data_IF_988162445513
#
_entry.id   IF_988162445513
#
_cell.length_a   1.000
_cell.length_b   1.000
_cell.length_c   1.000
_cell.angle_alpha   90.00
_cell.angle_beta   90.00
_cell.angle_gamma   90.00
#
_symmetry.space_group_name_H-M   'P 1'
#
loop_
_entity.id
_entity.type
_entity.pdbx_description
1 polymer ?
#
# COMPACT_ATOMS: atom_id res chain seq x y z
N UNK A 1 50.63 4.33 67.95
CA UNK A 1 51.29 3.33 67.94
C UNK A 1 51.01 2.13 67.13
N UNK A 2 52.12 1.55 66.34
CA UNK A 2 51.80 0.54 65.11
C UNK A 2 50.50 0.61 64.28
N UNK A 3 50.89 0.10 62.84
CA UNK A 3 51.82 -0.45 62.74
C UNK A 3 51.64 -0.76 61.03
N UNK A 4 52.56 -0.46 59.95
CA UNK A 4 53.09 -1.02 58.79
C UNK A 4 52.08 -1.91 57.98
N UNK A 5 52.13 -1.26 56.43
CA UNK A 5 51.72 -2.07 55.44
C UNK A 5 50.93 -2.73 54.93
N UNK A 6 50.78 -2.85 53.68
CA UNK A 6 51.13 -3.07 52.41
C UNK A 6 50.83 -2.45 50.89
N UNK A 7 52.22 -1.86 50.43
CA UNK A 7 52.20 -1.96 48.95
C UNK A 7 51.69 -2.95 47.89
N UNK A 8 50.98 -2.81 47.29
CA UNK A 8 50.78 -3.47 45.70
C UNK A 8 50.93 -2.91 44.63
N UNK A 9 51.66 -1.97 43.77
CA UNK A 9 51.37 -1.50 42.60
C UNK A 9 51.03 -2.45 41.71
N UNK A 10 49.99 -2.30 41.13
CA UNK A 10 49.45 -2.43 39.52
C UNK A 10 49.44 -2.11 38.96
N UNK A 11 50.45 -1.46 38.08
CA UNK A 11 49.98 -0.59 36.52
C UNK A 11 49.65 -1.73 35.14
N UNK A 12 48.63 -1.44 34.61
CA UNK A 12 48.31 -1.38 33.77
C UNK A 12 47.36 -1.77 32.81
N UNK A 13 46.59 -0.79 32.17
CA UNK A 13 46.26 -0.86 30.65
C UNK A 13 44.62 -1.43 30.72
N UNK A 14 43.81 -0.07 30.92
CA UNK A 14 42.31 -0.21 30.25
C UNK A 14 42.53 0.29 28.95
N UNK A 15 42.46 -0.54 28.07
CA UNK A 15 42.09 -0.20 26.30
C UNK A 15 40.97 0.49 26.58
N UNK A 16 40.17 1.48 25.45
CA UNK A 16 39.54 2.46 25.43
C UNK A 16 38.27 1.09 25.02
N UNK A 17 37.06 1.14 25.60
CA UNK A 17 35.78 0.15 25.33
C UNK A 17 35.27 1.24 24.66
N UNK A 18 35.37 1.40 23.61
CA UNK A 18 34.62 2.13 21.82
C UNK A 18 33.23 1.89 22.32
N UNK A 19 32.00 2.84 22.69
CA UNK A 19 30.94 3.21 23.08
C UNK A 19 30.11 2.90 21.74
N UNK A 20 30.29 1.30 20.94
CA UNK A 20 28.45 1.03 20.04
C UNK A 20 27.90 1.31 20.70
N UNK A 21 27.26 2.36 20.18
CA UNK A 21 26.26 2.99 20.41
C UNK A 21 25.10 2.21 19.90
N UNK A 22 24.49 1.00 19.98
CA UNK A 22 23.70 0.48 19.02
C UNK A 22 22.18 1.76 19.47
N UNK A 23 22.17 2.50 18.16
CA UNK A 23 21.08 2.84 17.52
C UNK A 23 20.11 1.60 17.27
N UNK A 24 19.13 1.04 18.51
CA UNK A 24 18.10 0.51 18.10
C UNK A 24 17.48 1.04 17.26
N UNK A 25 17.13 1.19 16.11
CA UNK A 25 15.99 2.13 15.20
C UNK A 25 14.87 1.31 15.30
N UNK A 26 14.83 1.79 16.31
CA UNK A 26 12.97 1.50 16.77
C UNK A 26 12.31 2.44 15.75
N UNK A 27 12.26 2.26 14.71
CA UNK A 27 11.01 2.75 13.67
C UNK A 27 10.13 2.59 13.62
N UNK A 28 8.90 3.30 14.71
CA UNK A 28 7.22 2.61 14.83
C UNK A 28 7.32 2.62 12.92
N UNK A 29 6.84 1.15 12.73
CA UNK A 29 6.17 0.84 11.49
C UNK A 29 5.32 1.82 11.05
N UNK A 30 5.54 2.64 10.33
CA UNK A 30 4.54 3.66 9.58
C UNK A 30 3.83 2.39 9.01
N UNK A 31 2.37 2.17 9.12
CA UNK A 31 1.50 1.23 8.61
C UNK A 31 1.33 1.65 7.24
N UNK A 32 2.05 0.64 6.30
CA UNK A 32 2.24 0.72 5.21
C UNK A 32 0.64 0.87 4.32
N UNK A 33 0.55 1.65 3.57
CA UNK A 33 -0.96 0.87 2.34
C UNK A 33 -0.92 -0.68 1.98
N UNK A 34 -0.06 -1.72 1.91
CA UNK A 34 0.27 -2.46 2.03
C UNK A 34 1.58 -3.20 2.21
N UNK A 35 1.74 -4.14 3.24
CA UNK A 35 3.17 -4.39 3.39
C UNK A 35 3.88 -5.36 2.15
N UNK A 36 4.35 -4.30 1.46
CA UNK A 36 5.67 -4.54 0.71
C UNK A 36 6.91 -4.71 0.91
N UNK A 37 6.86 -6.44 1.32
CA UNK A 37 8.45 -7.06 1.47
C UNK A 37 9.79 -7.37 0.65
N UNK A 38 10.27 -7.18 0.60
CA UNK A 38 11.78 -7.82 -0.51
C UNK A 38 11.89 -9.29 -0.21
N UNK A 39 11.79 -10.15 -0.49
CA UNK A 39 12.67 -11.54 -0.94
C UNK A 39 13.28 -11.56 -1.44
N UNK A 40 14.91 -11.21 -1.28
CA UNK A 40 16.14 -11.16 -1.47
C UNK A 40 16.72 -12.43 -2.45
N UNK A 41 15.87 -13.58 -1.79
CA UNK A 41 16.55 -15.26 -1.75
C UNK A 41 15.73 -15.16 -3.21
N UNK A 42 14.06 -14.97 -3.45
CA UNK A 42 13.46 -15.56 -4.61
C UNK A 42 13.82 -14.11 -5.55
N UNK A 43 14.35 -13.10 -4.99
CA UNK A 43 14.60 -11.54 -5.61
C UNK A 43 13.11 -10.67 -6.52
N UNK A 44 12.28 -10.78 -5.91
CA UNK A 44 11.01 -10.50 -6.06
C UNK A 44 10.65 -9.60 -4.61
N UNK A 45 9.71 -8.52 -5.13
CA UNK A 45 8.97 -7.88 -4.09
C UNK A 45 7.96 -8.66 -3.87
N UNK A 46 7.32 -8.91 -2.80
CA UNK A 46 6.12 -9.47 -2.09
C UNK A 46 5.34 -8.34 -1.66
N UNK A 47 3.84 -8.69 -2.27
CA UNK A 47 2.68 -7.72 -1.72
C UNK A 47 1.61 -8.57 -1.25
N UNK A 48 1.02 -8.19 -0.33
CA UNK A 48 0.06 -9.31 0.65
C UNK A 48 -1.54 -8.14 0.40
N UNK A 49 -1.73 -8.62 -0.93
CA UNK A 49 -2.93 -8.03 -1.27
C UNK A 49 -4.40 -7.93 -0.26
N UNK A 50 -4.39 -8.75 0.26
CA UNK A 50 -5.14 -9.32 1.51
C UNK A 50 -4.94 -9.46 2.82
N UNK A 51 -3.48 -8.63 3.19
CA UNK A 51 -3.66 -7.92 4.45
C UNK A 51 -4.66 -6.64 5.06
N UNK A 52 -5.73 -7.46 5.88
CA UNK A 52 -7.09 -6.88 6.60
C UNK A 52 -6.47 -5.30 7.39
N UNK A 53 -5.02 -5.29 7.61
CA UNK A 53 -4.87 -4.22 8.97
C UNK A 53 -4.11 -3.15 8.21
N UNK A 54 -4.00 -3.13 6.23
CA UNK A 54 -3.26 -2.52 5.61
C UNK A 54 -3.98 -0.79 5.32
N UNK A 55 -3.23 0.00 5.60
CA UNK A 55 -3.93 1.56 5.24
C UNK A 55 -5.13 1.15 4.22
N UNK A 56 -4.85 0.93 3.19
CA UNK A 56 -6.01 1.12 1.76
C UNK A 56 -7.22 0.09 2.14
N UNK A 57 -6.85 -0.78 3.17
CA UNK A 57 -8.34 -1.66 3.67
C UNK A 57 -9.44 -0.94 4.53
N UNK A 58 -7.96 -0.39 5.76
CA UNK A 58 -8.56 0.57 6.76
C UNK A 58 -9.54 2.11 6.07
N UNK A 59 -8.53 2.26 4.96
CA UNK A 59 -9.51 3.21 4.46
C UNK A 59 -10.59 3.14 3.70
N UNK A 60 -10.91 2.04 2.90
CA UNK A 60 -12.41 1.36 2.34
C UNK A 60 -13.25 0.59 3.48
N UNK A 61 -12.43 0.42 4.67
CA UNK A 61 -13.47 -0.47 5.71
C UNK A 61 -14.32 0.96 6.43
N UNK A 62 -13.14 1.71 7.09
CA UNK A 62 -13.97 2.78 7.53
C UNK A 62 -14.87 3.96 6.72
N UNK A 63 -14.79 3.90 5.01
CA UNK A 63 -15.99 5.31 4.08
C UNK A 63 -16.79 4.00 4.24
N UNK A 64 -16.95 2.93 4.13
CA UNK A 64 -18.35 2.06 4.38
C UNK A 64 -18.88 1.95 5.94
N UNK A 65 -18.55 2.02 7.07
CA UNK A 65 -19.16 2.36 8.02
C UNK A 65 -19.25 3.43 8.35
N UNK A 66 -18.47 4.69 7.65
CA UNK A 66 -19.05 6.22 7.93
C UNK A 66 -20.46 6.21 7.17
N UNK A 67 -20.03 5.60 5.76
CA UNK A 67 -21.76 5.79 5.17
C UNK A 67 -22.71 4.81 5.52
N UNK A 68 -22.63 3.42 6.12
CA UNK A 68 -23.79 3.31 6.69
C UNK A 68 -24.07 3.76 7.71
N UNK A 69 -23.32 4.20 8.49
CA UNK A 69 -23.79 5.08 9.95
C UNK A 69 -24.36 6.79 9.38
N UNK A 70 -23.84 7.73 8.82
CA UNK A 70 -24.68 8.26 8.13
C UNK A 70 -26.47 7.75 7.43
N UNK A 71 -26.20 6.63 6.84
CA UNK A 71 -27.36 6.41 6.40
C UNK A 71 -28.46 5.90 7.58
N UNK A 72 -27.54 4.87 8.04
CA UNK A 72 -28.44 4.68 9.40
C UNK A 72 -28.94 5.59 10.45
N UNK A 73 -28.58 7.10 10.45
CA UNK A 73 -29.02 7.98 11.27
C UNK A 73 -29.97 8.78 10.49
N UNK A 74 -29.60 8.92 8.91
CA UNK A 74 -30.78 9.28 8.21
C UNK A 74 -32.56 8.50 8.26
N UNK A 75 -32.33 7.11 8.22
CA UNK A 75 -33.81 5.93 8.79
C UNK A 75 -33.84 6.45 9.81
N UNK A 76 -33.15 6.63 11.14
CA UNK A 76 -33.57 6.96 12.56
C UNK A 76 -34.29 7.78 12.89
N UNK A 77 -33.99 9.07 11.47
CA UNK A 77 -34.84 10.31 11.90
C UNK A 77 -35.93 10.18 11.39
N UNK A 78 -36.29 8.94 10.02
CA UNK A 78 -38.08 8.64 9.86
C UNK A 78 -38.30 7.52 10.65
N UNK A 79 -37.91 6.80 11.14
CA UNK A 79 -38.04 5.80 12.38
C UNK A 79 -37.36 5.62 13.11
N UNK A 80 -37.63 6.13 14.63
CA UNK A 80 -36.92 6.69 15.69
C UNK A 80 -36.40 5.32 15.65
N UNK A 81 -35.62 4.68 16.75
CA UNK A 81 -34.70 3.75 17.41
C UNK A 81 -34.80 2.76 15.99
N UNK A 82 -34.30 2.89 14.76
CA UNK A 82 -34.50 2.04 14.26
C UNK A 82 -32.66 1.33 13.80
N UNK A 83 -31.80 2.51 13.96
CA UNK A 83 -30.22 2.39 14.15
C UNK A 83 -29.57 1.85 15.33
N UNK A 84 -30.84 1.92 16.84
CA UNK A 84 -30.00 0.72 17.73
C UNK A 84 -30.80 -0.40 17.25
N UNK A 85 -31.84 -0.74 17.22
CA UNK A 85 -32.37 -1.90 16.63
C UNK A 85 -31.64 -3.07 15.61
N UNK A 86 -30.97 -2.28 14.50
CA UNK A 86 -29.97 -2.48 13.56
C UNK A 86 -29.15 -3.07 14.34
N UNK A 87 -28.57 -2.12 15.02
CA UNK A 87 -26.83 -2.28 15.78
C UNK A 87 -26.89 -3.76 17.04
N UNK A 88 -28.06 -3.89 17.64
CA UNK A 88 -28.42 -4.73 18.16
C UNK A 88 -28.61 -6.34 17.98
N UNK A 89 -29.37 -5.88 16.67
CA UNK A 89 -29.63 -6.99 15.89
C UNK A 89 -27.69 -7.73 15.44
N UNK A 90 -27.30 -6.47 14.82
CA UNK A 90 -25.92 -7.13 14.81
C UNK A 90 -24.91 -7.85 15.52
N UNK A 91 -25.18 -6.92 16.67
CA UNK A 91 -24.58 -7.63 18.12
C UNK A 91 -25.24 -8.93 18.72
N UNK A 92 -25.81 -9.11 18.05
CA UNK A 92 -26.58 -11.18 18.43
C UNK A 92 -27.28 -10.38 19.92
N UNK A 93 -27.63 -9.39 20.39
CA UNK A 93 -28.21 -8.83 21.60
C UNK A 93 -29.00 -9.34 22.33
N UNK A 94 -29.64 -9.66 23.38
CA UNK A 94 -30.65 -10.85 23.34
C UNK A 94 -31.69 -9.74 23.14
N UNK A 95 -32.67 -10.17 23.08
CA UNK A 95 -33.90 -9.72 22.65
C UNK A 95 -33.90 -8.48 21.23
N UNK A 96 -33.06 -8.20 20.56
CA UNK A 96 -32.92 -8.08 19.09
C UNK A 96 -34.23 -8.57 18.40
N UNK A 97 -34.62 -7.18 17.71
CA UNK A 97 -35.50 -7.25 16.80
C UNK A 97 -35.16 -8.39 15.66
N UNK A 98 -36.12 -9.29 15.04
CA UNK A 98 -35.75 -10.46 14.16
C UNK A 98 -34.95 -9.65 12.64
N UNK A 99 -34.88 -10.33 11.58
CA UNK A 99 -34.66 -9.72 10.39
C UNK A 99 -35.69 -9.85 9.89
N UNK A 100 -37.01 -9.88 9.98
CA UNK A 100 -37.74 -9.65 9.12
C UNK A 100 -38.50 -8.29 9.81
N UNK A 101 -38.65 -8.15 10.98
CA UNK A 101 -39.16 -7.03 11.44
C UNK A 101 -38.09 -5.65 11.29
N UNK A 102 -37.15 -5.69 11.32
CA UNK A 102 -36.14 -4.92 10.76
C UNK A 102 -36.33 -4.78 9.18
N UNK A 103 -36.24 -5.29 8.74
CA UNK A 103 -36.14 -5.21 7.00
C UNK A 103 -37.80 -5.01 6.65
N UNK A 104 -39.03 -4.75 7.63
CA UNK A 104 -40.04 -4.48 7.11
C UNK A 104 -40.07 -2.99 7.77
N UNK A 105 -39.54 -2.37 8.86
CA UNK A 105 -39.02 -1.01 9.25
C UNK A 105 -38.39 -0.63 8.37
N UNK A 106 -37.58 -1.31 7.72
CA UNK A 106 -36.91 0.01 6.97
C UNK A 106 -37.34 -0.14 5.25
N UNK A 107 -38.18 -0.81 5.12
CA UNK A 107 -39.21 -0.28 3.92
C UNK A 107 -40.24 0.25 4.18
N UNK A 108 -40.67 0.71 5.32
CA UNK A 108 -41.78 1.56 6.21
C UNK A 108 -40.93 2.94 5.69
N UNK A 109 -40.01 3.05 5.95
CA UNK A 109 -39.67 4.45 5.75
C UNK A 109 -39.19 4.76 3.88
N UNK A 110 -39.64 4.64 3.36
CA UNK A 110 -39.71 4.19 1.70
C UNK A 110 -38.53 3.71 0.96
N UNK A 111 -37.62 3.22 1.93
CA UNK A 111 -36.03 3.26 1.43
C UNK A 111 -35.90 1.87 0.32
N UNK A 112 -35.18 1.81 -0.31
CA UNK A 112 -34.99 0.69 -1.40
C UNK A 112 -33.91 -0.41 -0.71
N UNK A 113 -33.50 0.14 -0.08
CA UNK A 113 -32.25 -0.83 0.99
C UNK A 113 -32.55 -2.00 1.39
N UNK A 114 -31.60 -2.95 1.62
CA UNK A 114 -31.64 -3.91 2.53
C UNK A 114 -31.19 -3.86 3.62
N UNK A 115 -31.56 -4.71 4.81
CA UNK A 115 -31.02 -5.05 5.90
C UNK A 115 -29.66 -5.42 5.89
N UNK A 116 -28.86 -6.41 4.71
CA UNK A 116 -27.90 -6.72 4.63
C UNK A 116 -26.98 -5.59 4.40
N UNK A 117 -27.33 -4.52 3.80
CA UNK A 117 -26.33 -3.48 3.71
C UNK A 117 -25.88 -2.78 4.92
N UNK A 118 -26.36 -2.59 5.76
CA UNK A 118 -26.03 -1.92 7.38
C UNK A 118 -26.00 -3.32 8.06
N UNK A 119 -25.28 -3.94 7.78
CA UNK A 119 -25.02 -5.74 8.61
C UNK A 119 -23.54 -5.85 8.71
N UNK A 120 -22.15 -5.23 8.54
CA UNK A 120 -20.93 -5.38 8.64
C UNK A 120 -20.83 -6.73 8.82
N UNK A 121 -21.32 -7.03 10.49
CA UNK A 121 -20.27 -8.32 11.16
C UNK A 121 -21.02 -9.95 10.23
N UNK A 122 -22.46 -9.56 9.65
CA UNK A 122 -22.50 -11.12 9.54
C UNK A 122 -22.73 -11.11 7.75
N UNK A 123 -22.15 -10.68 7.39
CA UNK A 123 -21.83 -11.09 5.91
C UNK A 123 -20.30 -11.58 5.49
N UNK A 124 -20.28 -12.88 5.63
CA UNK A 124 -18.89 -13.43 5.73
C UNK A 124 -18.60 -13.40 4.06
N UNK A 125 -19.71 -13.02 3.09
CA UNK A 125 -19.19 -12.77 2.00
C UNK A 125 -18.96 -11.48 1.74
N UNK A 126 -18.37 -10.43 2.88
CA UNK A 126 -17.60 -9.17 2.45
C UNK A 126 -15.94 -8.89 2.30
N UNK A 127 -15.32 -10.07 2.33
CA UNK A 127 -14.01 -11.01 1.92
C UNK A 127 -13.77 -10.16 0.49
N UNK A 128 -14.79 -10.10 -0.41
CA UNK A 128 -14.92 -9.32 -1.69
C UNK A 128 -14.92 -7.88 -2.14
N UNK A 129 -14.84 -6.80 -1.07
CA UNK A 129 -14.72 -5.71 -1.32
C UNK A 129 -12.69 -5.69 -1.03
N UNK A 130 -12.02 -6.25 -1.71
CA UNK A 130 -10.78 -6.35 -1.92
C UNK A 130 -10.62 -7.24 -2.91
N UNK A 131 -10.80 -8.10 -3.67
CA UNK A 131 -10.29 -8.48 -4.87
C UNK A 131 -9.85 -7.59 -6.43
N UNK A 132 -9.78 -6.42 -5.90
CA UNK A 132 -8.94 -5.74 -7.13
C UNK A 132 -8.06 -5.36 -7.09
N UNK A 133 -6.61 -5.49 -5.53
CA UNK A 133 -5.64 -5.72 -5.55
C UNK A 133 -5.47 -7.20 -6.08
N UNK A 134 -4.69 -6.99 -6.96
CA UNK A 134 -4.50 -8.17 -8.15
C UNK A 134 -4.03 -9.33 -7.80
N UNK A 135 -4.30 -10.82 -7.79
CA UNK A 135 -3.51 -11.85 -7.54
C UNK A 135 -2.41 -12.02 -7.57
N UNK A 136 -1.46 -11.42 -8.07
CA UNK A 136 -0.21 -11.29 -7.99
C UNK A 136 0.27 -10.90 -6.73
N UNK A 137 0.69 -11.46 -5.95
CA UNK A 137 1.95 -11.40 -5.01
C UNK A 137 3.18 -11.37 -4.41
N UNK A 138 3.41 -11.36 -5.81
CA UNK A 138 4.85 -11.35 -6.35
C UNK A 138 5.43 -10.65 -7.73
N UNK A 139 6.28 -9.50 -7.42
CA UNK A 139 6.37 -8.66 -8.14
C UNK A 139 7.84 -8.47 -8.35
N UNK A 140 8.99 -8.93 -9.68
CA UNK A 140 9.80 -8.72 -9.90
C UNK A 140 10.35 -7.11 -9.74
N UNK A 141 11.51 -6.95 -9.78
CA UNK A 141 12.17 -5.05 -9.84
C UNK A 141 11.05 -4.56 -10.67
N UNK A 142 11.39 -4.93 -12.16
CA UNK A 142 10.90 -4.23 -13.28
C UNK A 142 8.97 -4.33 -12.98
N UNK A 143 8.31 -4.97 -12.78
CA UNK A 143 7.03 -5.16 -12.35
C UNK A 143 6.89 -4.36 -11.18
N UNK A 144 7.46 -4.48 -9.56
CA UNK A 144 7.23 -3.53 -9.07
C UNK A 144 7.16 -2.08 -9.29
N UNK A 145 8.38 -1.40 -10.26
CA UNK A 145 8.22 -0.32 -10.78
C UNK A 145 7.04 0.14 -11.83
N UNK A 146 6.90 -0.92 -12.37
CA UNK A 146 5.85 -0.87 -13.30
C UNK A 146 4.46 -0.62 -12.85
N UNK A 147 3.86 -0.93 -11.74
CA UNK A 147 2.88 -1.23 -10.82
C UNK A 147 3.17 0.00 -10.25
N UNK A 148 4.25 0.72 -9.75
CA UNK A 148 4.39 1.94 -9.41
C UNK A 148 3.91 3.04 -10.15
N UNK A 149 4.36 2.96 -11.61
CA UNK A 149 3.92 3.84 -12.89
C UNK A 149 2.66 4.05 -12.33
N UNK A 150 1.87 2.98 -12.77
CA UNK A 150 0.45 2.74 -12.99
C UNK A 150 -0.26 3.50 -11.81
N UNK A 151 0.30 3.79 -10.71
CA UNK A 151 -0.28 4.59 -9.77
C UNK A 151 -0.34 6.44 -10.14
N UNK A 152 -1.68 6.70 -10.75
CA UNK A 152 -1.75 7.82 -11.57
C UNK A 152 -1.58 9.06 -10.20
N UNK A 153 -1.02 10.35 -10.42
CA UNK A 153 -0.62 11.40 -9.90
C UNK A 153 -1.98 11.79 -9.67
N UNK A 154 -3.47 11.54 -9.84
CA UNK A 154 -4.65 12.28 -9.02
C UNK A 154 -4.99 10.58 -9.04
N UNK A 155 -4.70 9.72 -8.15
CA UNK A 155 -5.04 7.98 -7.83
C UNK A 155 -6.90 7.99 -7.57
N UNK A 156 -7.33 9.06 -6.56
CA UNK A 156 -8.33 9.54 -6.12
C UNK A 156 -9.78 8.96 -7.28
N UNK A 157 -9.64 9.94 -8.51
CA UNK A 157 -10.04 10.17 -10.02
C UNK A 157 -10.89 8.62 -10.47
N UNK A 158 -10.28 7.87 -10.91
CA UNK A 158 -10.94 6.78 -11.35
C UNK A 158 -11.84 5.77 -10.20
N UNK A 159 -11.53 5.89 -8.95
CA UNK A 159 -12.44 5.23 -8.06
C UNK A 159 -13.52 6.21 -7.28
N UNK A 160 -13.12 7.51 -7.82
CA UNK A 160 -14.40 8.42 -7.57
C UNK A 160 -15.28 8.57 -8.74
N UNK A 161 -14.92 8.34 -10.02
CA UNK A 161 -15.86 8.37 -11.56
C UNK A 161 -16.72 6.95 -11.17
N UNK A 162 -16.40 5.88 -10.68
CA UNK A 162 -16.56 4.58 -10.30
C UNK A 162 -17.97 4.55 -9.15
N UNK A 163 -17.62 5.33 -7.92
CA UNK A 163 -18.62 5.60 -7.15
C UNK A 163 -19.58 6.55 -7.78
N UNK A 164 -19.43 7.64 -8.60
CA UNK A 164 -20.33 8.56 -9.09
C UNK A 164 -21.44 7.49 -10.05
N UNK A 165 -20.77 7.04 -10.84
CA UNK A 165 -21.62 5.85 -11.73
C UNK A 165 -22.46 4.62 -11.01
N UNK A 166 -21.84 4.41 -10.05
CA UNK A 166 -22.71 3.34 -8.92
C UNK A 166 -24.07 3.79 -8.01
N UNK A 167 -23.43 5.24 -7.54
CA UNK A 167 -24.95 5.98 -6.95
C UNK A 167 -25.89 6.47 -8.16
N UNK A 168 -25.17 7.29 -9.52
CA UNK A 168 -26.13 7.58 -10.62
C UNK A 168 -27.30 6.40 -10.97
N UNK A 169 -26.45 5.16 -10.88
CA UNK A 169 -27.16 4.02 -11.17
C UNK A 169 -28.45 2.80 -10.53
N UNK A 170 -27.73 2.57 -9.33
CA UNK A 170 -28.05 1.81 -8.31
C UNK A 170 -29.30 2.24 -7.59
N UNK A 171 -29.85 3.71 -7.85
CA UNK A 171 -30.76 3.87 -7.15
C UNK A 171 -30.80 4.26 -5.53
N UNK A 172 -29.58 3.85 -4.89
CA UNK A 172 -29.85 3.71 -3.15
C UNK A 172 -28.57 4.85 -3.02
N UNK A 173 -29.31 5.32 -1.89
CA UNK A 173 -29.18 6.63 -1.13
C UNK A 173 -27.81 6.33 -0.27
N UNK A 174 -27.28 5.01 -0.09
CA UNK A 174 -25.77 4.75 0.78
C UNK A 174 -25.01 5.14 -0.62
N UNK A 175 -25.03 4.28 -1.66
CA UNK A 175 -24.16 4.67 -2.68
C UNK A 175 -23.75 6.09 -3.14
N UNK A 176 -24.71 7.01 -3.04
CA UNK A 176 -24.48 8.27 -3.23
C UNK A 176 -23.65 8.91 -1.97
N UNK A 177 -24.11 8.85 -0.84
CA UNK A 177 -23.56 8.80 0.63
C UNK A 177 -22.09 8.50 0.60
N UNK A 178 -21.76 7.28 -0.02
CA UNK A 178 -20.27 6.86 -0.04
C UNK A 178 -19.75 7.78 -1.31
N UNK A 179 -19.93 7.54 -2.27
CA UNK A 179 -19.69 8.77 -3.53
C UNK A 179 -19.21 10.25 -2.92
N UNK A 180 -20.07 10.69 -1.69
CA UNK A 180 -19.93 11.99 -1.58
C UNK A 180 -18.88 11.88 -0.52
N UNK A 181 -19.30 11.30 1.18
CA UNK A 181 -17.80 10.72 1.67
C UNK A 181 -16.39 10.47 0.61
N UNK A 182 -16.31 9.88 0.09
CA UNK A 182 -15.01 9.67 -0.77
C UNK A 182 -14.57 10.98 -1.53
N UNK A 183 -15.58 11.75 -2.19
CA UNK A 183 -14.95 13.12 -2.08
C UNK A 183 -14.27 13.89 -1.43
N UNK A 184 -14.60 13.85 0.22
CA UNK A 184 -13.98 14.88 0.98
C UNK A 184 -12.91 13.96 1.39
N UNK A 185 -12.79 12.48 0.75
CA UNK A 185 -11.44 11.97 1.87
C UNK A 185 -10.76 11.64 0.24
N UNK A 186 -10.40 12.18 -0.78
CA UNK A 186 -9.29 12.18 -1.57
C UNK A 186 -7.96 12.14 -1.19
N UNK A 187 -7.59 13.43 -0.19
CA UNK A 187 -6.62 13.61 0.15
C UNK A 187 -5.73 12.20 0.99
N UNK A 188 -7.05 11.52 1.93
CA UNK A 188 -6.53 10.20 2.27
C UNK A 188 -5.98 9.35 2.04
N UNK A 189 -6.95 9.23 0.76
CA UNK A 189 -6.50 7.96 -0.47
C UNK A 189 -5.79 8.12 -1.28
N UNK A 190 -5.17 9.20 -1.37
CA UNK A 190 -4.25 9.78 -2.40
C UNK A 190 -2.84 9.42 -1.83
N UNK A 191 -2.82 10.01 -0.58
CA UNK A 191 -1.95 9.57 0.58
C UNK A 191 -1.73 8.00 0.25
N UNK A 192 -2.39 6.99 0.21
CA UNK A 192 -2.56 5.81 0.89
C UNK A 192 -1.55 5.17 -0.80
N UNK A 193 -2.21 5.57 -1.73
CA UNK A 193 -1.53 4.94 -3.19
C UNK A 193 -0.47 5.57 -3.50
N UNK A 194 -0.02 6.72 -3.02
CA UNK A 194 1.38 7.14 -2.80
C UNK A 194 2.21 6.74 -1.77
N UNK A 195 2.25 6.08 -0.77
CA UNK A 195 2.98 5.58 0.27
C UNK A 195 3.37 3.99 -0.63
N UNK A 196 1.86 3.15 -1.67
CA UNK A 196 2.40 2.22 -1.89
C UNK A 196 3.55 2.47 -3.09
N UNK A 197 3.18 3.55 -4.10
CA UNK A 197 4.32 4.18 -5.20
C UNK A 197 5.21 3.64 -4.22
N UNK A 198 5.49 4.24 -3.72
CA UNK A 198 7.20 4.65 -2.69
C UNK A 198 7.82 3.40 -2.60
N UNK A 199 6.74 2.58 -1.44
CA UNK A 199 6.98 0.89 -0.98
C UNK A 199 7.43 0.20 -2.30
N UNK A 200 6.90 0.20 -3.52
CA UNK A 200 7.29 -0.89 -4.87
C UNK A 200 8.18 -0.02 -4.91
N UNK A 201 8.50 1.49 -5.28
CA UNK A 201 9.69 1.55 -5.82
C UNK A 201 10.91 1.22 -5.06
N UNK A 202 10.87 1.52 -3.58
CA UNK A 202 12.04 0.75 -2.34
C UNK A 202 12.41 -0.48 -2.86
N UNK A 203 11.21 -1.42 -2.56
CA UNK A 203 11.46 -2.64 -2.52
C UNK A 203 12.29 -3.38 -3.74
N UNK A 204 11.61 -2.39 -5.18
CA UNK A 204 12.29 -2.74 -6.27
C UNK A 204 14.21 -2.50 -5.96
N UNK A 205 14.51 -1.28 -5.14
CA UNK A 205 15.95 -0.82 -5.11
C UNK A 205 16.43 -1.76 -4.07
N UNK A 206 16.21 -2.54 -3.23
CA UNK A 206 16.50 -3.02 -2.46
C UNK A 206 16.70 -4.53 -2.74
N UNK A 207 15.95 -4.79 -3.34
CA UNK A 207 16.28 -6.23 -4.34
C UNK A 207 16.86 -6.20 -5.33
N UNK A 208 16.98 -5.40 -6.37
CA UNK A 208 18.33 -4.89 -6.93
C UNK A 208 19.40 -4.63 -6.46
N UNK A 209 19.71 -4.32 -5.50
CA UNK A 209 21.15 -3.58 -4.54
C UNK A 209 21.12 -5.35 -3.96
N UNK A 210 20.17 -6.08 -2.91
CA UNK A 210 20.57 -7.28 -2.36
C UNK A 210 20.83 -8.46 -3.24
N UNK A 211 20.52 -8.25 -4.20
CA UNK A 211 20.62 -9.75 -5.30
C UNK A 211 21.92 -9.63 -6.31
N UNK A 212 22.90 -8.24 -6.62
CA UNK A 212 23.43 -7.89 -6.91
C UNK A 212 24.72 -8.88 -6.73
N UNK A 213 25.70 -9.33 -7.87
CA UNK A 213 26.61 -10.23 -7.30
C UNK A 213 27.47 -9.63 -6.70
N UNK A 214 28.34 -9.87 -5.67
CA UNK A 214 29.46 -9.25 -4.82
C UNK A 214 30.50 -8.94 -6.16
N UNK A 215 30.82 -9.04 -6.76
CA UNK A 215 31.73 -8.38 -8.00
C UNK A 215 31.35 -7.29 -8.42
N UNK A 216 29.83 -7.03 -8.37
CA UNK A 216 29.46 -5.58 -8.85
C UNK A 216 29.41 -4.42 -7.79
N UNK A 217 29.81 -4.73 -6.74
CA UNK A 217 29.90 -3.35 -5.48
C UNK A 217 31.60 -3.22 -5.65
N UNK A 218 32.34 -4.00 -6.17
CA UNK A 218 34.02 -3.79 -6.44
C UNK A 218 34.18 -2.95 -7.66
N UNK A 219 35.51 -2.15 -7.79
CA UNK A 219 36.27 -1.87 -8.82
C UNK A 219 36.04 -2.44 -10.34
N UNK A 220 35.59 -3.74 -10.43
CA UNK A 220 35.34 -4.67 -11.45
C UNK A 220 34.08 -4.33 -11.88
N UNK A 221 32.68 -3.75 -11.16
CA UNK A 221 31.14 -3.62 -11.58
C UNK A 221 31.14 -1.98 -12.49
N UNK A 222 32.17 -1.23 -12.14
CA UNK A 222 32.49 0.20 -12.93
C UNK A 222 33.01 -0.51 -14.36
N UNK A 223 34.30 -1.14 -14.33
CA UNK A 223 35.10 -1.63 -15.36
C UNK A 223 34.39 -2.09 -16.15
N UNK A 224 33.24 -2.90 -16.29
CA UNK A 224 32.63 -3.82 -16.47
C UNK A 224 31.03 -3.06 -17.18
N UNK A 225 30.68 -1.84 -16.68
CA UNK A 225 29.84 -1.25 -16.91
C UNK A 225 30.51 -0.34 -18.14
N UNK A 226 31.61 0.57 -17.64
CA UNK A 226 31.93 1.36 -18.96
C UNK A 226 32.68 0.49 -20.12
N UNK A 227 32.88 -0.48 -19.93
CA UNK A 227 33.06 -1.39 -21.04
C UNK A 227 31.77 -1.56 -22.55
N UNK A 228 31.02 -2.03 -21.52
CA UNK A 228 29.58 -2.04 -22.23
C UNK A 228 29.44 -0.86 -22.78
N UNK A 229 28.83 0.40 -22.07
CA UNK A 229 29.00 1.63 -22.86
C UNK A 229 29.57 2.21 -24.13
N UNK A 230 30.69 1.73 -24.10
CA UNK A 230 32.30 1.79 -24.99
C UNK A 230 31.89 1.12 -26.40
N UNK A 231 31.82 0.11 -25.70
CA UNK A 231 31.62 -0.99 -26.42
C UNK A 231 30.15 -0.62 -27.67
N UNK A 232 29.03 0.24 -27.01
CA UNK A 232 27.96 0.50 -27.73
C UNK A 232 28.20 1.40 -28.30
N UNK A 233 29.35 2.95 -28.04
CA UNK A 233 29.04 4.03 -29.08
C UNK A 233 30.24 3.58 -30.05
N UNK A 234 31.04 2.43 -29.68
CA UNK A 234 32.05 2.26 -31.33
C UNK A 234 30.94 1.36 -32.47
N UNK A 235 30.25 0.85 -31.49
CA UNK A 235 29.02 -0.10 -32.61
C UNK A 235 28.21 1.30 -33.22
N UNK A 236 27.54 2.00 -33.04
CA UNK A 236 27.03 3.31 -32.76
C UNK A 236 27.86 4.32 -34.16
N UNK A 237 28.79 5.08 -33.60
CA UNK A 237 29.87 5.25 -34.20
C UNK A 237 30.23 4.45 -35.74
N UNK A 238 30.35 3.21 -35.50
CA UNK A 238 30.60 2.10 -36.70
C UNK A 238 29.58 1.97 -38.13
N UNK A 239 28.51 1.81 -37.48
CA UNK A 239 27.47 2.19 -38.09
C UNK A 239 27.39 3.70 -38.88
N UNK A 240 27.12 4.47 -37.80
CA UNK A 240 27.05 6.22 -38.68
C UNK A 240 28.18 5.83 -39.61
N UNK A 241 29.35 5.71 -39.27
CA UNK A 241 30.62 6.00 -40.32
C UNK A 241 30.40 5.32 -41.63
N UNK A 242 29.90 3.81 -41.82
CA UNK A 242 29.28 3.18 -42.40
C UNK A 242 28.37 3.66 -43.72
N UNK A 243 27.47 4.38 -42.91
CA UNK A 243 26.42 4.87 -43.55
C UNK A 243 26.89 6.57 -44.43
N UNK A 244 27.88 6.92 -44.07
CA UNK A 244 28.24 7.77 -45.05
C UNK A 244 28.95 7.45 -46.42
N UNK A 245 28.17 7.66 -47.57
CA UNK A 245 28.65 7.38 -49.07
C UNK A 245 29.69 7.92 -49.48
N UNK A 246 31.50 6.89 -49.44
CA UNK A 246 32.79 7.16 -49.81
C UNK A 246 32.35 7.94 -50.79
N UNK A 247 32.34 9.53 -50.92
CA UNK A 247 32.58 10.02 -52.04
C UNK A 247 33.81 10.58 -52.37
N UNK A 248 34.12 9.51 -53.55
CA UNK A 248 34.72 9.47 -54.71
C UNK A 248 34.04 10.01 -55.88
N UNK A 249 33.91 10.84 -55.87
CA UNK A 249 33.63 11.21 -57.21
C UNK A 249 35.07 11.70 -57.79
N UNK A 250 35.17 10.62 -59.24
CA UNK A 250 35.70 10.67 -60.29
C UNK A 250 35.22 12.31 -60.98
N UNK A 251 36.60 12.49 -61.12
CA UNK A 251 36.58 13.61 -62.18
C UNK A 251 38.19 14.31 -62.08
N UNK A 252 39.17 14.38 -63.11
CA UNK A 252 39.20 14.29 -64.41
C UNK A 252 40.62 12.83 -64.96
#
# INVERSE_FOLDING_TARGET
MVGMSVSRRFVSSFLAASLATSTVFLGAGAASAYDVTPDLDAGVCRVDPRQKDSDVSEFWTKLREDAVNQRLEELDHDDPGLKEAIHAYDMNEPGAATPAELQERIKATGSPEGLGMFIPHRTEAEDGIGDQAGDKMEYTPVEARAAARAISDEPSNAPQDALNKQAATSHLRIDEITAELFSHRHKEYDRTQFELRDNLNACADDVEEGTKPQWWAGPWGIVVGIGAVLALVVVLRGIYNSRKPNRHHKTN
#
